data_IF_958664923299
#
_entry.id   IF_958664923299
#
_cell.length_a   1.000
_cell.length_b   1.000
_cell.length_c   1.000
_cell.angle_alpha   90.00
_cell.angle_beta   90.00
_cell.angle_gamma   90.00
#
_symmetry.space_group_name_H-M   'P 1'
#
loop_
_entity.id
_entity.type
_entity.pdbx_description
1 polymer ?
#
# COMPACT_ATOMS: atom_id res chain seq x y z
N UNK A 1 9.37 28.36 -2.37
CA UNK A 1 8.42 27.10 -3.08
C UNK A 1 8.53 25.83 -2.32
N UNK A 2 7.99 25.43 -1.71
CA UNK A 2 8.66 24.35 -0.81
C UNK A 2 8.15 22.66 -2.09
N UNK A 3 8.62 22.28 -2.68
CA UNK A 3 7.99 21.01 -3.48
C UNK A 3 7.45 19.70 -2.15
N UNK A 4 5.86 19.93 -2.24
CA UNK A 4 5.90 18.88 -2.24
C UNK A 4 5.60 17.28 -1.96
N UNK A 5 6.30 16.38 -1.10
CA UNK A 5 6.86 15.04 -1.81
C UNK A 5 5.50 14.36 -1.18
N UNK A 6 5.22 13.29 -2.00
CA UNK A 6 4.65 12.17 -1.62
C UNK A 6 5.28 10.91 -1.86
N UNK A 7 4.55 10.15 -0.67
CA UNK A 7 5.32 8.53 -0.06
C UNK A 7 4.00 7.62 -1.01
N UNK A 8 4.44 6.97 -1.81
CA UNK A 8 3.63 5.86 -2.62
C UNK A 8 4.32 4.95 -3.01
N UNK A 9 3.66 3.35 -2.69
CA UNK A 9 4.50 2.33 -3.29
C UNK A 9 3.25 1.69 -4.54
N UNK A 10 3.71 1.05 -5.27
CA UNK A 10 2.55 0.14 -5.84
C UNK A 10 3.11 -1.25 -5.76
N UNK A 11 2.84 -2.49 -5.12
CA UNK A 11 3.75 -3.50 -4.77
C UNK A 11 2.89 -4.27 -5.08
N UNK A 12 3.15 -5.37 -5.72
CA UNK A 12 2.06 -6.19 -6.29
C UNK A 12 3.17 -7.76 -5.52
N UNK A 13 2.08 -8.15 -4.74
CA UNK A 13 2.71 -9.52 -4.01
C UNK A 13 2.22 -10.70 -3.94
N UNK A 14 3.13 -11.63 -4.13
CA UNK A 14 2.77 -13.11 -4.24
C UNK A 14 3.03 -14.05 -3.31
N UNK A 15 2.51 -14.81 -2.34
CA UNK A 15 2.59 -15.52 -1.27
C UNK A 15 1.20 -16.77 -0.90
N UNK A 16 1.39 -17.94 -0.09
CA UNK A 16 0.53 -18.48 0.21
C UNK A 16 -0.27 -18.24 1.51
N UNK A 17 0.07 -17.04 2.01
CA UNK A 17 -0.25 -16.28 3.18
C UNK A 17 -2.11 -15.41 3.05
N UNK A 18 -2.89 -15.88 4.15
CA UNK A 18 -3.71 -14.73 3.87
C UNK A 18 -4.11 -13.56 3.84
N UNK A 19 -4.60 -13.03 3.40
CA UNK A 19 -4.77 -11.36 3.66
C UNK A 19 -4.65 -10.57 4.36
N UNK A 20 -5.23 -11.61 5.73
CA UNK A 20 -4.76 -10.92 7.28
C UNK A 20 -3.60 -11.01 7.95
N UNK A 21 -2.80 -11.89 7.26
CA UNK A 21 -1.27 -13.16 7.90
C UNK A 21 -0.38 -12.11 6.57
N UNK A 22 -0.55 -11.57 5.45
CA UNK A 22 0.37 -11.37 4.76
C UNK A 22 -0.06 -9.53 5.72
N UNK A 23 -1.00 -8.88 6.13
CA UNK A 23 -1.07 -7.70 6.40
C UNK A 23 -0.25 -7.41 7.45
N UNK A 24 -0.51 -8.65 8.38
CA UNK A 24 0.12 -8.36 10.00
C UNK A 24 1.93 -8.37 9.54
N UNK A 25 2.17 -9.43 8.56
CA UNK A 25 3.53 -9.41 8.13
C UNK A 25 3.93 -8.12 7.47
N UNK A 26 3.04 -7.15 6.72
CA UNK A 26 3.76 -6.03 6.11
C UNK A 26 3.57 -4.72 7.21
N UNK A 27 2.37 -5.15 8.38
CA UNK A 27 2.37 -4.18 9.71
C UNK A 27 3.67 -3.99 9.94
N UNK A 28 4.08 -5.48 11.13
CA UNK A 28 5.12 -5.52 12.15
C UNK A 28 6.78 -5.12 11.07
N UNK A 29 6.85 -5.01 9.27
CA UNK A 29 8.24 -5.33 8.83
C UNK A 29 8.41 -3.90 8.26
N UNK A 30 6.90 -3.07 7.57
CA UNK A 30 7.31 -2.48 6.83
C UNK A 30 6.59 -0.63 7.75
N UNK A 31 5.51 -1.28 8.18
CA UNK A 31 4.79 -0.01 8.96
C UNK A 31 4.87 0.28 10.54
N UNK A 32 5.82 -0.55 11.36
CA UNK A 32 5.88 -0.38 12.28
C UNK A 32 4.79 -0.81 13.49
N UNK A 33 3.99 -1.75 12.81
CA UNK A 33 3.15 -2.40 14.06
C UNK A 33 1.74 -2.01 13.63
N UNK A 34 1.47 -0.77 12.57
CA UNK A 34 0.39 0.04 12.36
C UNK A 34 -0.62 -1.55 12.16
N UNK A 35 -1.81 -1.74 12.59
CA UNK A 35 -2.48 -2.82 12.18
C UNK A 35 -3.42 -2.60 10.91
N UNK A 36 -3.53 -3.58 9.93
CA UNK A 36 -4.68 -3.95 9.21
C UNK A 36 -6.06 -3.24 9.51
N UNK A 37 -7.15 -3.50 8.88
CA UNK A 37 -8.51 -3.28 9.63
C UNK A 37 -9.38 -3.12 8.03
N UNK A 38 -10.67 -3.17 7.98
CA UNK A 38 -11.66 -3.20 7.49
C UNK A 38 -12.19 -3.72 6.20
N UNK A 39 -11.45 -5.08 6.42
CA UNK A 39 -12.11 -6.38 5.91
C UNK A 39 -13.82 -6.10 5.21
N UNK A 40 -14.53 -6.23 6.83
CA UNK A 40 -16.03 -6.17 6.56
C UNK A 40 -16.33 -4.61 5.76
N UNK A 41 -15.58 -3.65 5.69
CA UNK A 41 -15.68 -2.20 5.06
C UNK A 41 -16.21 -2.29 3.21
N UNK A 42 -16.13 -3.86 2.70
CA UNK A 42 -16.31 -3.94 1.36
C UNK A 42 -16.00 -2.83 0.55
N UNK A 43 -14.13 -2.19 0.85
CA UNK A 43 -13.78 -1.10 0.04
C UNK A 43 -13.93 -1.38 -1.59
N UNK A 44 -13.71 -2.58 -2.18
CA UNK A 44 -13.64 -3.08 -2.97
C UNK A 44 -15.34 -4.06 -3.44
N UNK A 45 -15.64 -4.53 -4.54
CA UNK A 45 -16.82 -5.12 -4.67
C UNK A 45 -16.66 -6.56 -4.82
N UNK A 46 -15.15 -6.80 -5.85
CA UNK A 46 -14.85 -8.17 -6.44
C UNK A 46 -13.71 -8.93 -5.39
N UNK A 47 -12.93 -7.80 -4.67
CA UNK A 47 -11.59 -8.74 -3.98
C UNK A 47 -11.46 -8.28 -2.93
N UNK A 48 -11.22 -9.09 -1.69
CA UNK A 48 -11.10 -9.01 -0.38
C UNK A 48 -9.81 -7.90 -0.24
N UNK A 49 -10.08 -6.42 0.22
CA UNK A 49 -9.38 -5.92 0.62
C UNK A 49 -9.49 -5.04 2.34
N UNK A 50 -8.25 -4.89 2.61
CA UNK A 50 -7.88 -4.38 4.21
C UNK A 50 -7.15 -3.14 4.01
N UNK A 51 -7.18 -2.13 4.84
CA UNK A 51 -6.31 -0.71 5.25
C UNK A 51 -6.01 -0.90 6.28
N UNK A 52 -4.87 -0.04 6.01
CA UNK A 52 -4.09 0.71 7.29
C UNK A 52 -4.84 1.05 8.31
N UNK A 53 -5.34 1.04 9.45
CA UNK A 53 -5.79 1.49 10.69
C UNK A 53 -6.33 2.81 10.93
N UNK A 54 -4.61 3.16 10.73
CA UNK A 54 -4.51 4.52 10.95
C UNK A 54 -3.45 5.23 9.39
N UNK A 55 -3.67 6.37 9.41
CA UNK A 55 -2.78 7.06 7.98
C UNK A 55 -1.22 6.94 8.48
N UNK A 56 -0.37 6.48 7.60
CA UNK A 56 1.04 6.76 8.01
C UNK A 56 1.65 7.86 7.37
N UNK A 57 1.83 8.87 7.88
CA UNK A 57 2.40 10.17 6.41
C UNK A 57 1.60 10.49 5.98
N UNK A 58 0.02 10.68 6.59
CA UNK A 58 -0.93 11.20 5.79
C UNK A 58 -1.40 9.83 4.48
N UNK A 59 -1.00 9.37 4.54
CA UNK A 59 -1.33 8.46 3.60
C UNK A 59 -1.72 6.53 4.24
N UNK A 60 -3.32 6.39 4.25
CA UNK A 60 -3.68 5.05 4.09
C UNK A 60 -3.52 3.97 2.94
N UNK A 61 -2.64 2.85 3.37
CA UNK A 61 -2.37 1.64 2.46
C UNK A 61 -3.36 0.64 2.24
N UNK A 62 -3.80 0.54 1.54
CA UNK A 62 -4.75 -1.04 0.82
C UNK A 62 -3.86 -1.88 -0.17
N UNK A 63 -4.68 -3.17 0.88
CA UNK A 63 -3.94 -4.30 0.22
C UNK A 63 -5.28 -5.28 0.13
N UNK A 64 -4.72 -5.40 -1.42
CA UNK A 64 -6.28 -5.96 -2.15
C UNK A 64 -6.00 -7.36 -2.78
N UNK A 65 -6.54 -8.12 -2.47
CA UNK A 65 -6.87 -9.50 -3.98
C UNK A 65 -6.44 -8.81 -5.18
N UNK A 66 -5.60 -9.48 -6.12
CA UNK A 66 -5.97 -9.15 -7.92
C UNK A 66 -6.99 -10.32 -8.26
N UNK A 67 -8.33 -10.05 -8.34
CA UNK A 67 -9.15 -10.99 -9.11
C UNK A 67 -8.75 -12.06 -8.94
N UNK A 68 -8.52 -12.47 -10.57
CA UNK A 68 -8.27 -13.69 -11.49
C UNK A 68 -7.01 -14.18 -11.52
N UNK A 69 -6.02 -13.13 -10.59
CA UNK A 69 -4.88 -13.95 -10.35
C UNK A 69 -4.01 -13.95 -9.03
N UNK A 70 -3.49 -15.11 -8.86
CA UNK A 70 -2.24 -15.16 -7.46
C UNK A 70 -1.90 -14.77 -6.72
N UNK A 71 -2.69 -13.40 -6.37
CA UNK A 71 -1.47 -12.22 -5.74
C UNK A 71 -2.40 -11.17 -4.83
N UNK A 72 -1.47 -10.07 -3.99
CA UNK A 72 -1.98 -9.26 -3.79
C UNK A 72 -1.40 -8.10 -4.33
N UNK A 73 -2.25 -6.22 -4.76
CA UNK A 73 -1.66 -5.70 -4.29
C UNK A 73 -1.43 -4.59 -3.19
N UNK A 74 -0.24 -3.79 -2.88
CA UNK A 74 -0.28 -2.73 -1.78
C UNK A 74 -0.44 -1.72 -2.58
N UNK A 75 -1.23 -0.38 -2.64
CA UNK A 75 -1.01 0.45 -2.86
C UNK A 75 -1.24 1.46 -2.07
N UNK A 76 -1.08 3.20 -2.11
CA UNK A 76 -1.67 4.58 -1.21
C UNK A 76 -2.94 4.75 -2.02
N UNK A 77 -3.84 5.32 -1.02
CA UNK A 77 -4.72 5.64 -0.90
C UNK A 77 -5.07 6.72 -0.15
N UNK A 78 -5.04 7.65 -1.32
CA UNK A 78 -5.06 9.28 -0.46
C UNK A 78 -6.48 9.72 -0.45
N UNK A 79 -6.60 9.92 1.01
CA UNK A 79 -7.60 10.56 1.46
C UNK A 79 -8.05 12.40 0.42
N UNK A 80 -8.70 12.72 0.26
CA UNK A 80 -9.41 13.57 -0.85
C UNK A 80 -8.40 15.47 -0.05
N UNK A 81 -8.72 15.64 0.85
CA UNK A 81 -8.12 16.81 1.76
C UNK A 81 -6.82 17.13 1.19
N UNK A 82 -5.94 16.08 0.90
CA UNK A 82 -4.33 16.28 0.37
C UNK A 82 -4.33 16.51 -0.95
N UNK A 83 -5.31 16.22 -1.56
CA UNK A 83 -5.31 16.26 -3.08
C UNK A 83 -5.84 17.31 -3.49
N UNK A 84 -6.34 18.25 -2.47
CA UNK A 84 -6.69 19.91 -2.74
C UNK A 84 -5.99 20.69 -2.61
N UNK A 85 -4.92 20.50 -1.39
CA UNK A 85 -3.91 21.08 -1.58
C UNK A 85 -2.53 20.82 -2.35
N UNK A 86 -2.11 20.07 -2.69
CA UNK A 86 -1.40 19.02 -3.95
C UNK A 86 -1.64 20.08 -5.34
N UNK A 87 -3.07 20.34 -5.45
CA UNK A 87 -3.58 21.43 -6.81
C UNK A 87 -2.85 22.50 -6.66
N UNK A 88 -2.41 23.08 -6.22
CA UNK A 88 -1.53 24.35 -6.17
C UNK A 88 0.06 24.40 -6.37
N UNK A 89 0.54 23.13 -6.15
CA UNK A 89 2.09 23.05 -6.48
C UNK A 89 2.61 21.65 -6.81
N UNK A 90 3.28 21.56 -7.77
CA UNK A 90 4.06 20.72 -8.20
C UNK A 90 4.92 19.35 -7.02
N UNK A 91 3.85 17.85 -7.57
CA UNK A 91 4.35 17.60 -6.58
C UNK A 91 5.51 16.24 -6.84
N UNK A 92 6.44 16.00 -6.06
CA UNK A 92 7.52 14.94 -6.22
C UNK A 92 7.08 13.65 -5.60
N UNK A 93 6.85 12.45 -6.14
CA UNK A 93 6.47 11.18 -5.53
C UNK A 93 7.99 10.85 -5.66
N UNK A 94 8.19 9.89 -4.25
CA UNK A 94 9.29 9.18 -3.60
C UNK A 94 8.34 7.73 -3.59
N UNK A 95 9.07 6.63 -4.27
CA UNK A 95 8.43 5.54 -4.26
C UNK A 95 9.01 4.73 -3.40
N UNK A 96 8.56 4.20 -2.77
CA UNK A 96 8.82 3.07 -1.48
C UNK A 96 9.02 2.13 -2.19
N UNK A 97 8.36 1.62 -3.00
CA UNK A 97 7.82 0.40 -3.76
C UNK A 97 9.20 -0.67 -3.42
N UNK A 98 10.32 -0.24 -3.95
CA UNK A 98 11.83 -0.62 -3.86
C UNK A 98 12.07 -1.40 -2.52
N UNK A 99 11.85 -0.53 -1.27
CA UNK A 99 12.26 -0.64 -0.13
C UNK A 99 11.33 -1.84 0.86
N UNK A 100 10.01 -1.62 0.34
CA UNK A 100 8.89 -2.46 1.02
C UNK A 100 9.57 -3.61 -0.23
N UNK A 101 9.40 -4.14 -0.97
CA UNK A 101 9.76 -5.39 -1.46
C UNK A 101 11.18 -5.65 -1.19
N UNK A 102 12.01 -5.15 -1.02
CA UNK A 102 13.71 -5.79 -0.16
C UNK A 102 13.57 -6.12 1.24
N UNK A 103 12.03 -5.13 1.86
CA UNK A 103 11.72 -5.88 3.26
C UNK A 103 10.93 -6.87 3.82
N UNK A 104 10.07 -7.31 2.73
CA UNK A 104 9.48 -8.32 2.36
C UNK A 104 10.05 -9.79 1.75
N UNK A 105 10.93 -9.35 1.00
CA UNK A 105 12.13 -10.58 0.55
C UNK A 105 12.44 -11.02 1.53
N UNK A 106 12.62 -10.43 2.27
CA UNK A 106 13.63 -11.13 3.40
C UNK A 106 13.04 -11.49 4.33
N UNK A 107 11.75 -11.71 4.52
CA UNK A 107 10.57 -12.71 4.97
C UNK A 107 10.52 -13.75 4.10
N UNK A 108 10.75 -14.63 4.43
CA UNK A 108 10.34 -15.82 3.68
C UNK A 108 8.91 -16.45 2.98
N UNK A 109 8.45 -16.41 1.99
CA UNK A 109 7.27 -16.66 1.36
C UNK A 109 6.60 -15.58 0.75
N UNK A 110 7.67 -14.61 0.29
CA UNK A 110 6.87 -13.15 -0.83
C UNK A 110 7.50 -13.13 -1.33
N UNK A 111 6.85 -13.04 -2.70
CA UNK A 111 7.77 -12.75 -3.89
C UNK A 111 7.15 -11.48 -4.63
N UNK A 112 8.06 -10.19 -4.28
CA UNK A 112 7.06 -8.58 -4.80
C UNK A 112 7.59 -8.43 -6.15
N UNK A 113 7.00 -7.13 -6.89
CA UNK A 113 7.08 -7.24 -7.91
C UNK A 113 6.74 -5.10 -7.82
N UNK A 114 7.47 -4.41 -7.86
CA UNK A 114 7.35 -3.14 -8.11
C UNK A 114 6.57 -2.19 -8.94
N UNK A 115 5.69 -1.57 -9.41
CA UNK A 115 4.83 -1.24 -10.09
C UNK A 115 5.21 0.24 -10.05
N UNK A 116 4.80 0.52 -11.83
CA UNK A 116 4.86 2.47 -11.42
C UNK A 116 3.88 2.88 -10.74
N UNK A 117 4.26 3.98 -9.85
CA UNK A 117 3.55 5.08 -9.69
C UNK A 117 2.75 5.74 -11.07
N UNK A 118 1.67 5.66 -11.45
CA UNK A 118 1.14 6.19 -11.92
C UNK A 118 0.20 7.48 -10.98
N UNK A 119 -0.04 8.59 -11.56
CA UNK A 119 -0.68 9.65 -10.98
C UNK A 119 -2.58 9.22 -11.45
N UNK A 120 -3.03 8.95 -10.31
CA UNK A 120 -4.91 9.05 -10.76
C UNK A 120 -5.14 10.24 -11.11
#
# INVERSE_FOLDING_TARGET
MSELKWIGCRVRLRTALGIEELGALISARVFGGVPFGGREDFIRDEVPAIYTSEPILGVRFILSGEGDSEGYLLEPHVEGDLLIQAGREAVEFVDLGPVIALTLQEAAEVTCETLPLHPQ
#
